data_IF_191042995794
#
_entry.id   IF_191042995794
#
_cell.length_a   1.000
_cell.length_b   1.000
_cell.length_c   1.000
_cell.angle_alpha   90.00
_cell.angle_beta   90.00
_cell.angle_gamma   90.00
#
_symmetry.space_group_name_H-M   'P 1'
#
loop_
_entity.id
_entity.type
_entity.pdbx_description
1 polymer ?
#
# COMPACT_ATOMS: atom_id res chain seq x y z
N UNK A 1 11.20 12.71 2.02
CA UNK A 1 10.77 13.43 2.83
C UNK A 1 10.49 12.06 3.72
N UNK A 2 10.84 11.15 4.86
CA UNK A 2 10.45 10.32 5.74
C UNK A 2 9.12 10.37 6.21
N UNK A 3 8.30 9.15 6.00
CA UNK A 3 7.02 8.60 6.29
C UNK A 3 7.23 9.16 7.62
N UNK A 4 5.86 10.06 8.07
CA UNK A 4 4.81 9.99 9.52
C UNK A 4 3.96 8.61 9.65
N UNK A 5 4.16 7.92 11.00
CA UNK A 5 3.48 6.88 11.22
C UNK A 5 2.72 7.28 12.12
N UNK A 6 1.20 6.57 11.97
CA UNK A 6 -0.13 7.02 12.88
C UNK A 6 -0.10 5.67 14.04
N UNK A 7 0.81 5.95 15.10
CA UNK A 7 1.24 4.96 16.30
C UNK A 7 0.15 4.35 16.97
N UNK A 8 -1.36 4.55 16.40
CA UNK A 8 -2.32 3.32 16.02
C UNK A 8 -2.37 2.30 15.56
N UNK A 9 -1.71 2.23 14.52
CA UNK A 9 -1.51 1.35 13.50
C UNK A 9 -0.76 0.22 13.41
N UNK A 10 -0.86 -0.73 13.29
CA UNK A 10 0.73 -1.82 12.98
C UNK A 10 1.00 -2.46 11.93
N UNK A 11 0.22 -2.14 10.97
CA UNK A 11 0.54 -2.91 9.79
C UNK A 11 0.73 -1.80 8.77
N UNK A 12 1.98 -1.80 8.02
CA UNK A 12 2.21 -0.64 7.21
C UNK A 12 2.28 -1.31 5.80
N UNK A 13 2.36 -0.52 4.54
CA UNK A 13 2.60 -0.67 3.68
C UNK A 13 3.85 0.29 2.70
N UNK A 14 4.81 0.14 2.46
CA UNK A 14 6.01 0.43 1.45
C UNK A 14 5.81 1.01 0.28
N UNK A 15 5.49 1.75 -0.64
CA UNK A 15 5.87 1.63 -2.34
C UNK A 15 6.98 1.72 -2.09
N UNK A 16 8.29 1.03 -2.48
CA UNK A 16 9.12 0.95 -3.08
C UNK A 16 8.83 1.04 -4.61
N UNK A 17 10.30 1.97 -5.11
CA UNK A 17 10.42 1.49 -7.23
C UNK A 17 11.73 0.40 -6.76
N UNK A 18 11.83 -0.10 -7.93
CA UNK A 18 13.23 -0.80 -7.93
C UNK A 18 14.38 -0.10 -7.69
N UNK A 19 14.63 1.39 -7.58
CA UNK A 19 15.39 1.82 -7.86
C UNK A 19 16.17 2.39 -6.66
N UNK A 20 15.04 1.94 -5.52
CA UNK A 20 14.56 2.15 -3.87
C UNK A 20 15.52 1.26 -3.58
N UNK A 21 16.56 1.11 -3.32
CA UNK A 21 17.57 0.01 -2.41
C UNK A 21 17.12 0.28 -1.03
N UNK A 22 16.78 1.74 -0.44
CA UNK A 22 16.71 2.07 1.22
C UNK A 22 15.51 2.37 1.64
N UNK A 23 15.06 2.51 2.55
CA UNK A 23 14.18 3.85 2.80
C UNK A 23 14.69 4.28 4.51
N UNK A 24 14.35 5.39 4.62
CA UNK A 24 14.65 5.56 6.11
C UNK A 24 12.83 6.07 6.51
N UNK A 25 13.15 5.44 7.85
CA UNK A 25 12.07 5.17 8.48
C UNK A 25 13.12 6.36 9.92
N UNK A 26 11.76 7.41 9.93
CA UNK A 26 11.91 8.23 11.20
C UNK A 26 10.69 7.94 12.52
N UNK A 27 11.34 6.68 13.31
CA UNK A 27 10.40 6.40 14.41
C UNK A 27 9.98 7.47 15.32
N UNK A 28 8.36 8.23 15.57
CA UNK A 28 8.06 8.79 16.17
C UNK A 28 8.65 8.56 17.69
N UNK A 29 8.83 9.83 18.29
CA UNK A 29 8.95 10.22 19.49
C UNK A 29 9.07 9.12 20.75
N UNK A 30 10.50 8.17 20.79
CA UNK A 30 10.03 7.24 21.88
C UNK A 30 10.42 7.55 22.96
N UNK A 31 10.02 7.19 23.93
CA UNK A 31 10.45 7.25 25.83
C UNK A 31 12.19 6.99 25.80
N UNK A 32 12.94 7.39 26.27
CA UNK A 32 14.25 6.49 26.66
C UNK A 32 14.20 5.73 27.71
N UNK A 33 13.25 5.19 27.77
CA UNK A 33 12.61 3.77 28.68
C UNK A 33 12.55 2.51 27.63
N UNK A 34 12.60 2.79 25.89
CA UNK A 34 12.67 1.40 24.95
C UNK A 34 13.60 1.46 24.09
N UNK A 35 13.26 0.24 23.55
CA UNK A 35 14.10 0.01 22.70
C UNK A 35 13.71 -0.27 21.17
N UNK A 36 14.45 0.24 20.19
CA UNK A 36 13.32 0.15 19.24
C UNK A 36 14.76 -0.65 18.48
N UNK A 37 14.28 -2.08 17.65
CA UNK A 37 14.54 -3.00 16.53
C UNK A 37 14.00 -3.65 15.31
N UNK A 38 14.77 -3.50 14.16
CA UNK A 38 14.12 -4.12 13.27
C UNK A 38 14.62 -5.33 13.18
N UNK A 39 13.23 -6.41 12.70
CA UNK A 39 13.60 -8.11 13.02
C UNK A 39 12.69 -8.23 11.33
N UNK A 40 13.24 -9.41 10.98
CA UNK A 40 13.03 -9.72 9.25
C UNK A 40 14.36 -10.62 8.86
N UNK A 41 13.97 -11.05 8.27
CA UNK A 41 15.08 -12.34 7.06
C UNK A 41 15.75 -11.46 6.70
N UNK A 42 17.27 -11.32 6.56
CA UNK A 42 17.97 -10.56 5.41
C UNK A 42 17.81 -8.92 5.18
N UNK A 43 17.43 -8.77 5.99
CA UNK A 43 17.09 -6.99 6.56
C UNK A 43 17.69 -6.53 6.92
N UNK A 44 18.78 -5.85 6.63
CA UNK A 44 19.93 -5.03 6.84
C UNK A 44 19.14 -3.49 7.57
N UNK A 45 20.08 -2.99 8.62
CA UNK A 45 19.24 -1.42 8.98
C UNK A 45 20.77 -1.00 9.79
N UNK A 46 20.62 0.34 9.68
CA UNK A 46 21.35 1.04 10.79
C UNK A 46 20.58 1.99 11.51
N UNK A 47 21.04 2.87 12.56
CA UNK A 47 20.38 3.48 13.04
C UNK A 47 21.01 5.12 13.89
N UNK A 48 21.29 6.04 12.67
CA UNK A 48 22.07 6.95 13.38
C UNK A 48 21.11 8.13 13.18
N UNK A 49 21.03 9.31 14.34
CA UNK A 49 20.74 10.78 14.55
C UNK A 49 19.24 10.43 14.43
N UNK A 50 18.47 9.39 15.18
CA UNK A 50 17.57 9.26 15.26
C UNK A 50 16.56 8.47 14.00
N UNK A 51 17.21 7.87 12.94
CA UNK A 51 16.38 7.76 11.79
C UNK A 51 17.03 5.92 11.79
N UNK A 52 16.29 5.30 11.37
CA UNK A 52 16.74 3.63 10.62
C UNK A 52 16.77 3.75 9.38
N UNK A 53 17.58 3.58 8.44
CA UNK A 53 18.08 3.44 7.29
C UNK A 53 18.07 1.70 6.98
N UNK A 54 16.76 1.24 6.01
CA UNK A 54 16.57 0.37 6.11
C UNK A 54 17.21 -0.18 4.66
N UNK A 55 17.81 -1.34 4.54
CA UNK A 55 17.89 -2.05 2.80
C UNK A 55 16.77 -2.87 2.80
N UNK A 56 15.99 -2.35 1.32
CA UNK A 56 14.75 -2.99 1.40
C UNK A 56 15.30 -3.85 0.11
N UNK A 57 16.15 -4.23 -0.39
CA UNK A 57 16.61 -5.03 -1.57
C UNK A 57 16.55 -6.47 -1.40
N UNK A 58 15.70 -7.04 -2.20
CA UNK A 58 15.45 -8.23 -2.01
C UNK A 58 14.47 -8.66 -0.89
N UNK A 59 13.83 -7.83 -0.02
CA UNK A 59 12.88 -8.61 0.90
C UNK A 59 11.39 -8.03 0.43
N UNK A 60 10.27 -8.66 1.10
CA UNK A 60 8.90 -8.50 1.34
C UNK A 60 8.24 -8.08 2.14
N UNK A 61 9.03 -7.72 3.59
CA UNK A 61 8.34 -7.46 4.76
C UNK A 61 9.53 -7.22 5.78
N UNK A 62 9.17 -6.33 6.80
CA UNK A 62 10.07 -6.15 8.14
C UNK A 62 9.34 -5.94 9.14
N UNK A 63 10.18 -5.83 10.74
CA UNK A 63 8.95 -5.82 12.15
C UNK A 63 9.94 -4.74 12.63
N UNK A 64 9.23 -3.42 12.97
CA UNK A 64 9.78 -2.80 14.08
C UNK A 64 9.32 -3.27 15.16
N UNK A 65 10.04 -3.97 16.12
CA UNK A 65 9.60 -4.28 17.47
C UNK A 65 10.45 -2.97 18.81
N UNK A 66 8.93 -2.28 19.65
CA UNK A 66 8.91 -1.37 20.09
C UNK A 66 9.29 -2.20 21.53
N UNK A 67 10.33 -2.39 22.81
CA UNK A 67 10.71 -2.79 23.62
C UNK A 67 11.50 -2.23 24.82
N UNK A 68 10.71 -3.05 26.14
CA UNK A 68 10.93 -2.24 27.53
C UNK A 68 12.44 -2.07 27.22
N UNK A 69 13.50 -1.07 27.90
CA UNK A 69 14.80 -1.56 28.36
C UNK A 69 14.93 -1.94 29.97
N UNK A 70 14.17 -1.99 30.54
CA UNK A 70 14.21 -2.66 31.73
C UNK A 70 13.78 -4.21 32.14
N UNK A 71 12.91 -4.57 30.85
CA UNK A 71 12.95 -6.20 30.85
C UNK A 71 12.77 -6.50 29.76
N UNK A 72 13.19 -6.13 28.40
CA UNK A 72 13.65 -6.06 27.77
C UNK A 72 11.93 -7.28 26.60
N UNK A 73 11.34 -6.91 27.54
CA UNK A 73 9.67 -7.72 26.96
C UNK A 73 9.25 -6.50 25.74
N UNK A 74 8.82 -7.34 24.93
CA UNK A 74 8.07 -7.21 23.52
C UNK A 74 6.65 -5.80 23.83
N UNK A 75 6.94 -4.50 23.72
CA UNK A 75 5.54 -3.81 24.42
C UNK A 75 4.55 -3.67 22.57
N UNK A 76 5.20 -3.73 21.86
CA UNK A 76 4.93 -3.65 20.66
C UNK A 76 5.83 -4.22 19.54
N UNK A 77 4.56 -4.47 18.46
CA UNK A 77 5.48 -4.85 16.53
C UNK A 77 4.68 -3.79 15.70
N UNK A 78 4.98 -3.30 15.52
CA UNK A 78 5.12 -2.83 13.82
C UNK A 78 4.99 -3.58 12.67
N UNK A 79 4.12 -4.22 11.73
CA UNK A 79 5.00 -5.03 10.41
C UNK A 79 4.84 -3.89 9.15
N UNK A 80 5.57 -4.05 8.27
CA UNK A 80 6.02 -3.31 7.37
C UNK A 80 6.35 -4.46 6.02
N UNK A 81 4.78 -4.25 5.33
CA UNK A 81 5.18 -4.64 3.63
C UNK A 81 6.15 -4.13 2.66
N UNK A 82 6.45 -4.60 1.96
CA UNK A 82 7.72 -3.75 0.45
C UNK A 82 6.60 -4.55 -0.79
N UNK A 83 6.55 -3.06 -1.49
CA UNK A 83 5.03 -3.93 -2.82
C UNK A 83 6.10 -2.51 -3.64
N UNK A 84 7.26 -3.27 -4.30
CA UNK A 84 7.89 -3.34 -5.65
C UNK A 84 6.35 -3.20 -6.52
N UNK A 85 6.07 -3.99 -6.68
CA UNK A 85 5.20 -3.92 -8.34
C UNK A 85 3.80 -3.09 -8.31
N UNK A 86 2.90 -2.93 -7.00
CA UNK A 86 1.89 -2.26 -6.93
C UNK A 86 1.83 -0.74 -7.15
N UNK A 87 1.21 -0.17 -7.78
CA UNK A 87 1.66 1.68 -8.04
C UNK A 87 0.12 1.30 -7.72
N UNK A 88 -1.30 1.05 -7.80
CA UNK A 88 -2.32 1.52 -7.05
C UNK A 88 -3.26 0.80 -6.69
N UNK A 89 -3.99 0.52 -5.97
CA UNK A 89 -5.34 -0.84 -5.72
C UNK A 89 -6.34 0.31 -5.70
N UNK A 90 -7.77 0.22 -6.70
CA UNK A 90 -8.80 0.98 -5.88
C UNK A 90 -9.72 0.14 -6.32
N UNK A 91 -11.27 0.26 -5.60
CA UNK A 91 -12.62 -0.47 -5.92
C UNK A 91 -13.15 0.21 -7.00
N UNK A 92 -13.86 -0.42 -7.72
CA UNK A 92 -15.26 0.43 -8.70
C UNK A 92 -16.34 0.68 -7.80
N UNK A 93 -16.52 1.53 -7.85
CA UNK A 93 -18.06 2.04 -7.77
C UNK A 93 -19.04 1.20 -7.14
N UNK A 94 -19.39 -0.04 -7.60
CA UNK A 94 -20.21 -1.08 -7.24
C UNK A 94 -20.26 -2.34 -6.10
N UNK A 95 -18.30 -1.96 -5.93
CA UNK A 95 -17.87 -3.34 -5.57
C UNK A 95 -17.55 -4.32 -6.16
N UNK A 96 -17.64 -4.65 -7.41
CA UNK A 96 -17.84 -6.03 -8.30
C UNK A 96 -16.68 -5.90 -8.80
N UNK A 97 -15.92 -5.12 -9.09
CA UNK A 97 -14.15 -5.10 -9.30
C UNK A 97 -13.52 -4.09 -8.71
N UNK A 98 -12.24 -4.60 -8.65
CA UNK A 98 -11.05 -3.65 -8.13
C UNK A 98 -9.97 -3.35 -9.29
N UNK A 99 -9.50 -2.73 -9.66
CA UNK A 99 -8.47 -2.09 -10.63
C UNK A 99 -6.98 -2.75 -10.07
N UNK A 100 -5.75 -2.75 -10.33
CA UNK A 100 -4.74 -3.14 -9.63
C UNK A 100 -4.04 -1.82 -10.93
N UNK A 101 -2.95 -1.30 -10.61
CA UNK A 101 -2.34 0.01 -11.60
C UNK A 101 -0.74 -1.02 -11.05
N UNK A 102 0.21 -1.49 -11.80
CA UNK A 102 1.43 -1.82 -11.26
C UNK A 102 2.13 -1.14 -12.10
N UNK A 103 3.73 -0.93 -11.17
CA UNK A 103 4.65 -0.21 -12.12
C UNK A 103 5.55 -1.14 -12.71
N UNK A 104 5.29 -2.25 -13.47
CA UNK A 104 5.67 -2.77 -14.12
C UNK A 104 4.69 -4.00 -14.92
N UNK A 105 5.51 -3.98 -16.83
CA UNK A 105 4.36 -4.95 -17.42
C UNK A 105 4.34 -6.38 -16.94
N UNK A 106 3.14 -7.37 -17.03
CA UNK A 106 3.59 -8.56 -16.71
C UNK A 106 3.83 -10.01 -17.99
N UNK A 107 4.31 -10.84 -18.19
CA UNK A 107 4.30 -11.85 -18.41
C UNK A 107 3.20 -12.20 -18.92
N UNK A 108 2.20 -11.78 -20.33
CA UNK A 108 0.97 -12.46 -21.12
C UNK A 108 1.10 -13.55 -21.29
N UNK A 109 2.11 -14.73 -20.79
CA UNK A 109 2.57 -15.91 -21.08
C UNK A 109 1.87 -16.74 -19.59
N UNK A 110 1.75 -15.84 -19.03
CA UNK A 110 1.46 -16.63 -17.89
C UNK A 110 0.01 -16.42 -17.44
N UNK A 111 -0.11 -17.84 -16.69
CA UNK A 111 -1.82 -17.78 -16.55
C UNK A 111 -2.24 -17.20 -15.36
N UNK A 112 -2.67 -15.78 -15.08
CA UNK A 112 -2.86 -15.34 -13.94
C UNK A 112 -4.24 -16.56 -13.11
N UNK A 113 -3.72 -16.80 -11.75
CA UNK A 113 -5.10 -17.75 -10.92
C UNK A 113 -5.58 -16.81 -10.25
N UNK A 114 -6.88 -16.40 -10.05
CA UNK A 114 -7.76 -15.30 -9.32
C UNK A 114 -7.76 -15.65 -8.06
N UNK A 115 -7.39 -17.01 -7.65
CA UNK A 115 -7.57 -17.65 -6.15
C UNK A 115 -5.95 -17.15 -5.46
N UNK A 116 -5.18 -16.80 -6.25
CA UNK A 116 -4.09 -16.33 -5.42
C UNK A 116 -3.82 -14.34 -5.55
N UNK A 117 -5.66 -14.03 -5.33
CA UNK A 117 -5.54 -12.62 -4.78
C UNK A 117 -7.03 -12.52 -3.55
N UNK A 118 -6.49 -12.25 -2.55
CA UNK A 118 -7.19 -12.25 -1.15
C UNK A 118 -7.79 -10.96 -0.68
N UNK A 119 -8.97 -10.37 -0.47
CA UNK A 119 -8.93 -9.84 0.15
C UNK A 119 -9.03 -9.93 1.59
N UNK A 120 -8.98 -8.81 2.77
CA UNK A 120 -9.23 -9.37 4.15
C UNK A 120 -10.72 -9.08 4.31
N UNK A 121 -12.13 -9.20 3.85
CA UNK A 121 -13.30 -8.90 4.14
C UNK A 121 -13.51 -10.72 3.81
N UNK A 122 -14.29 -10.58 4.55
CA UNK A 122 -14.97 -12.12 4.90
C UNK A 122 -15.91 -12.44 3.87
N UNK A 123 -15.71 -13.58 3.12
CA UNK A 123 -17.07 -14.05 1.84
C UNK A 123 -16.34 -12.87 0.94
N UNK A 124 -15.83 -12.31 0.37
CA UNK A 124 -15.26 -11.93 -0.98
C UNK A 124 -14.35 -12.78 -1.72
N UNK A 125 -14.36 -13.09 -2.91
CA UNK A 125 -13.69 -14.45 -3.52
C UNK A 125 -13.63 -13.44 -5.20
N UNK A 126 -12.09 -13.45 -5.33
CA UNK A 126 -11.54 -13.15 -7.31
C UNK A 126 -12.34 -14.49 -7.50
N UNK A 127 -13.10 -13.89 -8.61
CA UNK A 127 -13.55 -14.96 -9.68
C UNK A 127 -12.68 -14.50 -10.79
N UNK A 128 -12.01 -13.60 -10.74
CA UNK A 128 -11.67 -13.27 -12.22
C UNK A 128 -10.42 -12.40 -12.17
N UNK A 129 -9.25 -12.25 -13.02
CA UNK A 129 -8.20 -11.46 -13.05
C UNK A 129 -7.73 -11.74 -14.30
N UNK A 130 -7.70 -10.45 -15.02
CA UNK A 130 -7.60 -9.87 -16.24
C UNK A 130 -6.47 -8.78 -16.83
N UNK A 131 -5.50 -9.05 -17.12
CA UNK A 131 -4.44 -8.06 -17.60
C UNK A 131 -4.87 -7.43 -18.66
N UNK A 132 -4.96 -5.96 -18.49
CA UNK A 132 -5.71 -5.12 -19.60
C UNK A 132 -4.14 -5.01 -20.32
N UNK A 133 -3.86 -5.79 -21.43
CA UNK A 133 -3.25 -5.49 -22.53
C UNK A 133 -2.74 -4.31 -23.27
N UNK A 134 -4.67 -3.59 -23.48
CA UNK A 134 -4.28 -2.30 -23.92
C UNK A 134 -3.80 -1.13 -23.66
N UNK A 135 -3.98 -1.26 -22.15
CA UNK A 135 -3.26 0.08 -21.43
C UNK A 135 -1.77 -0.32 -21.18
N UNK A 136 -0.65 0.20 -22.11
CA UNK A 136 0.41 0.09 -22.28
C UNK A 136 1.33 0.90 -21.53
N UNK A 137 0.57 2.20 -21.14
CA UNK A 137 0.54 2.99 -19.85
C UNK A 137 0.40 2.84 -18.38
N UNK A 138 -0.14 2.01 -18.00
CA UNK A 138 -0.57 1.75 -16.45
C UNK A 138 -0.58 0.66 -16.06
N UNK A 139 -0.78 -0.96 -17.29
CA UNK A 139 0.06 -2.13 -16.67
C UNK A 139 -1.38 -2.45 -15.92
N UNK A 140 -2.43 -2.72 -16.75
CA UNK A 140 -3.64 -2.31 -15.46
C UNK A 140 -4.13 -4.10 -15.11
N UNK A 141 -4.29 -4.49 -14.32
CA UNK A 141 -5.05 -5.78 -13.91
C UNK A 141 -6.65 -5.28 -13.30
N UNK A 142 -7.15 -6.21 -14.05
CA UNK A 142 -9.23 -5.92 -13.01
C UNK A 142 -8.86 -7.29 -12.22
N UNK A 143 -9.74 -6.86 -11.55
CA UNK A 143 -9.83 -8.31 -10.20
C UNK A 143 -11.81 -8.34 -10.50
N UNK A 144 -12.40 -9.37 -10.48
CA UNK A 144 -13.65 -9.16 -10.61
C UNK A 144 -14.12 -10.43 -9.21
N UNK A 145 -15.39 -9.40 -8.52
CA UNK A 145 -15.50 -10.45 -7.24
C UNK A 145 -17.04 -11.59 -7.58
N UNK A 146 -16.72 -12.27 -6.77
CA UNK A 146 -17.99 -12.90 -6.75
C UNK A 146 -19.27 -12.05 -7.05
N UNK A 147 -20.77 -12.37 -7.63
CA UNK A 147 -21.48 -11.59 -8.20
C UNK A 147 -22.43 -11.77 -6.66
N UNK A 148 -22.59 -12.33 -5.35
CA UNK A 148 -23.35 -12.48 -4.50
C UNK A 148 -22.61 -11.71 -3.37
N UNK A 149 -21.06 -11.14 -3.86
CA UNK A 149 -20.61 -10.50 -2.40
C UNK A 149 -19.18 -9.83 -3.09
N UNK A 150 -19.59 -8.33 -3.10
CA UNK A 150 -18.58 -7.63 -3.78
C UNK A 150 -17.87 -7.23 -2.00
N UNK A 151 -16.35 -6.09 -2.58
CA UNK A 151 -16.46 -5.44 -1.75
C UNK A 151 -17.82 -4.34 -1.28
N UNK A 152 -17.36 -4.51 0.03
CA UNK A 152 -18.41 -3.63 0.80
C UNK A 152 -17.91 -1.58 0.76
N UNK A 153 -18.99 -1.37 -0.02
CA UNK A 153 -18.54 0.12 -0.30
C UNK A 153 -18.38 1.21 0.50
N UNK A 154 -18.67 0.80 2.31
CA UNK A 154 -18.56 1.56 3.44
C UNK A 154 -17.36 0.98 4.09
N UNK A 155 -16.37 0.72 3.63
CA UNK A 155 -15.19 0.28 4.47
C UNK A 155 -14.00 0.91 3.98
N UNK A 156 -13.36 2.02 4.70
CA UNK A 156 -12.32 3.18 4.31
C UNK A 156 -11.38 2.38 3.55
N UNK A 157 -10.56 1.48 3.97
CA UNK A 157 -9.72 0.29 3.66
C UNK A 157 -9.89 -0.83 3.41
N UNK A 158 -9.64 -1.67 2.28
CA UNK A 158 -9.93 -3.40 2.02
C UNK A 158 -8.27 -3.30 2.21
N UNK A 159 -8.09 -4.31 2.79
CA UNK A 159 -6.53 -5.16 2.30
C UNK A 159 -6.58 -6.18 1.23
N UNK A 160 -5.60 -6.15 0.23
CA UNK A 160 -5.47 -6.93 -0.67
C UNK A 160 -4.38 -7.72 -0.30
N UNK A 161 -4.44 -9.31 -0.49
CA UNK A 161 -2.57 -10.11 -0.53
C UNK A 161 -2.84 -10.62 -1.62
N UNK A 162 -1.52 -10.95 -2.42
CA UNK A 162 -1.56 -11.54 -3.69
C UNK A 162 -0.32 -12.57 -3.09
N UNK A 163 0.05 -13.65 -3.57
CA UNK A 163 0.77 -14.79 -3.52
C UNK A 163 1.01 -15.39 -4.77
N UNK A 164 2.53 -14.95 -5.71
CA UNK A 164 2.47 -14.99 -6.83
C UNK A 164 1.43 -15.40 -7.79
N UNK A 165 0.84 -14.42 -7.72
CA UNK A 165 -0.27 -14.02 -7.95
C UNK A 165 -0.59 -13.43 -9.87
N UNK A 166 0.97 -13.05 -10.27
CA UNK A 166 1.08 -13.00 -11.78
C UNK A 166 2.47 -13.07 -11.62
N UNK A 167 2.87 -13.12 -13.09
CA UNK A 167 4.95 -12.70 -13.12
C UNK A 167 5.11 -11.33 -13.88
N UNK A 168 6.02 -11.30 -13.55
CA UNK A 168 6.77 -9.85 -14.59
C UNK A 168 7.15 -10.51 -15.81
N UNK A 169 7.88 -9.61 -16.88
CA UNK A 169 8.13 -10.48 -18.24
C UNK A 169 9.88 -10.76 -17.85
N UNK A 170 10.33 -10.13 -16.69
CA UNK A 170 11.53 -10.55 -16.18
C UNK A 170 11.59 -11.92 -15.10
N UNK A 171 10.41 -12.49 -15.36
CA UNK A 171 9.65 -14.10 -14.55
C UNK A 171 9.73 -13.53 -13.05
N UNK A 172 9.86 -12.36 -12.33
CA UNK A 172 9.33 -12.60 -11.11
C UNK A 172 8.47 -12.60 -10.46
N UNK A 173 7.49 -13.65 -9.82
CA UNK A 173 6.36 -13.39 -9.75
C UNK A 173 5.77 -11.94 -8.52
N UNK A 174 5.05 -11.84 -8.58
CA UNK A 174 4.07 -10.47 -7.66
C UNK A 174 3.65 -11.12 -6.57
N UNK A 175 4.00 -10.71 -5.81
CA UNK A 175 3.44 -11.27 -4.25
C UNK A 175 3.88 -9.90 -3.61
N UNK A 176 2.38 -9.19 -2.54
CA UNK A 176 2.51 -8.22 -2.08
C UNK A 176 1.66 -8.66 -0.56
N UNK A 177 1.89 -8.32 0.73
CA UNK A 177 0.93 -8.19 2.03
C UNK A 177 0.08 -7.11 2.05
N UNK A 178 -1.23 -6.85 2.49
CA UNK A 178 -1.81 -5.90 3.17
C UNK A 178 -1.95 -4.80 2.21
N UNK A 179 -2.01 -5.02 0.87
CA UNK A 179 -1.84 -3.65 -0.38
C UNK A 179 -3.26 -3.19 0.13
N UNK A 180 -3.27 -1.45 0.08
CA UNK A 180 -4.45 -1.12 0.81
C UNK A 180 -5.29 -0.88 -0.79
N UNK A 181 -6.52 -1.43 -0.65
CA UNK A 181 -7.67 -0.82 -1.81
C UNK A 181 -8.96 0.00 -1.12
N UNK A 182 -8.57 1.48 -2.55
CA UNK A 182 -9.42 2.53 -1.87
C UNK A 182 -10.86 1.89 -2.41
N UNK A 183 -11.53 1.82 -1.00
CA UNK A 183 -13.25 2.06 -1.51
C UNK A 183 -13.57 3.05 -2.12
N UNK A 184 -14.98 2.37 -2.73
CA UNK A 184 -15.72 3.71 -3.53
C UNK A 184 -16.35 4.98 -2.57
N UNK A 185 -16.62 4.74 -1.19
CA UNK A 185 -16.63 5.72 -0.33
C UNK A 185 -15.83 6.64 0.30
N UNK A 186 -14.63 5.96 0.38
CA UNK A 186 -13.32 6.87 0.49
C UNK A 186 -12.69 7.47 -0.89
N UNK A 187 -13.04 6.90 -1.88
CA UNK A 187 -12.52 7.54 -3.10
C UNK A 187 -13.44 8.92 -3.31
N UNK A 188 -15.53 8.86 -3.35
CA UNK A 188 -15.94 9.42 -3.24
C UNK A 188 -15.98 11.03 -2.24
N UNK A 189 -15.58 10.47 -0.89
CA UNK A 189 -15.17 11.41 0.83
C UNK A 189 -14.27 12.13 -0.02
N UNK A 190 -12.91 11.43 -0.35
CA UNK A 190 -12.20 12.41 -1.00
C UNK A 190 -11.86 13.48 -2.10
N UNK A 191 -12.48 13.03 -3.37
CA UNK A 191 -12.89 13.90 -4.11
C UNK A 191 -13.89 15.03 -3.42
N UNK A 192 -14.62 15.20 -2.80
CA UNK A 192 -15.79 16.17 -2.36
C UNK A 192 -14.61 17.04 -1.63
N UNK A 193 -13.73 16.64 -0.83
CA UNK A 193 -12.44 17.29 0.46
C UNK A 193 -11.63 17.34 -0.71
N UNK A 194 -11.75 17.43 -1.88
CA UNK A 194 -10.65 17.64 -2.95
C UNK A 194 -11.13 18.92 -3.81
N UNK A 195 -12.80 19.04 -4.02
CA UNK A 195 -13.31 19.70 -5.00
C UNK A 195 -14.45 20.64 -3.96
N UNK A 196 -13.97 21.78 -2.95
CA UNK A 196 -14.96 22.15 -1.92
C UNK A 196 -15.72 23.02 -2.64
N UNK A 197 -15.01 23.70 -3.89
CA UNK A 197 -16.18 24.75 -4.14
C UNK A 197 -17.01 23.76 -5.78
N UNK A 198 -17.13 22.75 -5.79
CA UNK A 198 -17.61 22.04 -6.95
C UNK A 198 -17.44 22.38 -8.24
N UNK A 199 -16.27 22.56 -9.05
CA UNK A 199 -15.48 23.40 -9.88
C UNK A 199 -14.55 22.66 -10.92
N UNK A 200 -14.61 21.20 -10.46
CA UNK A 200 -13.57 20.22 -10.66
C UNK A 200 -12.31 20.20 -9.59
N UNK A 201 -11.48 20.00 -9.86
CA UNK A 201 -10.27 19.05 -8.94
C UNK A 201 -9.12 19.68 -9.99
N UNK A 202 -8.75 20.73 -9.11
CA UNK A 202 -7.31 21.68 -10.18
C UNK A 202 -6.18 21.57 -9.03
N UNK A 203 -4.78 21.67 -9.69
CA UNK A 203 -3.61 21.22 -9.25
C UNK A 203 -3.67 22.35 -7.71
N UNK A 204 -4.21 23.41 -7.22
CA UNK A 204 -4.43 24.03 -6.40
C UNK A 204 -5.31 23.24 -5.12
N UNK A 205 -6.04 22.75 -5.62
CA UNK A 205 -6.60 22.17 -4.55
C UNK A 205 -5.74 20.92 -4.46
N UNK A 206 -5.04 20.08 -4.80
CA UNK A 206 -3.95 19.26 -4.38
C UNK A 206 -3.00 19.78 -3.88
N UNK A 207 -2.23 20.58 -4.04
CA UNK A 207 -1.18 21.65 -3.32
C UNK A 207 -1.87 21.98 -2.03
N UNK A 208 -3.15 22.04 -1.77
CA UNK A 208 -3.98 22.52 -0.18
C UNK A 208 -3.56 21.09 0.08
N UNK A 209 -4.26 20.63 -0.13
CA UNK A 209 -4.57 18.89 0.29
C UNK A 209 -3.18 18.68 0.56
N UNK A 210 -2.13 18.63 0.12
CA UNK A 210 -0.94 17.73 0.46
C UNK A 210 -0.15 18.26 1.75
N UNK A 211 -0.70 19.65 2.18
CA UNK A 211 -0.28 20.72 3.56
C UNK A 211 -0.84 19.43 4.39
N UNK A 212 -2.07 18.88 4.60
CA UNK A 212 -2.98 18.28 5.68
C UNK A 212 -1.97 16.93 6.05
N UNK A 213 -1.15 16.57 4.82
CA UNK A 213 -0.60 15.33 5.52
C UNK A 213 -1.67 14.04 5.53
N UNK A 214 -3.03 14.45 5.44
CA UNK A 214 -3.67 13.08 5.13
C UNK A 214 -3.57 12.07 4.36
N UNK A 215 -3.22 10.72 5.14
CA UNK A 215 -3.18 9.36 4.21
C UNK A 215 -4.52 8.69 4.11
N UNK A 216 -4.28 9.14 2.66
CA UNK A 216 -5.38 9.27 1.32
C UNK A 216 -5.66 7.56 0.69
N UNK A 217 -4.86 6.42 1.09
CA UNK A 217 -4.60 5.34 0.44
C UNK A 217 -5.08 4.28 1.87
N UNK A 218 -4.72 4.74 3.36
CA UNK A 218 -5.78 4.17 4.42
C UNK A 218 -4.22 3.38 4.62
N UNK A 219 -3.30 3.26 4.27
CA UNK A 219 -1.91 2.63 4.98
C UNK A 219 -1.73 3.08 6.11
N UNK A 220 -2.02 4.26 6.62
CA UNK A 220 -1.18 4.87 7.81
C UNK A 220 0.03 5.40 7.34
N UNK A 221 0.39 5.97 6.42
CA UNK A 221 1.58 6.54 5.98
C UNK A 221 0.95 7.71 4.46
N UNK A 222 1.64 8.86 4.99
CA UNK A 222 1.51 9.91 4.29
C UNK A 222 2.69 10.38 3.23
N UNK A 223 2.93 9.06 2.19
CA UNK A 223 4.36 9.36 1.52
C UNK A 223 3.93 9.66 -0.10
N UNK A 224 4.66 9.46 -0.90
CA UNK A 224 5.02 9.91 -2.48
C UNK A 224 4.06 8.96 -2.89
N UNK A 225 2.92 8.18 -2.92
CA UNK A 225 1.78 6.80 -3.53
C UNK A 225 0.84 8.10 -3.20
N UNK A 226 -0.04 8.58 -1.79
CA UNK A 226 -0.87 9.67 -1.44
C UNK A 226 -0.83 10.78 -2.76
N UNK A 227 0.44 11.24 -2.83
CA UNK A 227 1.04 12.14 -3.65
C UNK A 227 0.45 11.64 -4.98
N UNK A 228 1.28 10.79 -5.42
CA UNK A 228 0.46 10.48 -6.75
C UNK A 228 -0.73 10.15 -6.92
N UNK A 229 -1.37 9.43 -6.29
CA UNK A 229 -3.25 8.76 -6.31
C UNK A 229 -3.62 10.34 -5.83
N UNK A 230 -3.65 11.07 -5.17
CA UNK A 230 -3.90 12.64 -5.38
C UNK A 230 -3.74 13.22 -6.51
N UNK A 231 -2.98 13.28 -7.09
CA UNK A 231 -2.51 14.17 -8.49
C UNK A 231 -3.82 12.96 -9.66
N UNK A 232 -3.82 11.78 -9.82
CA UNK A 232 -4.97 11.47 -10.07
C UNK A 232 -6.21 11.70 -10.31
N UNK A 233 -6.75 12.27 -9.45
CA UNK A 233 -7.88 12.72 -9.20
C UNK A 233 -7.92 14.30 -10.00
N UNK A 234 -6.85 14.79 -10.95
CA UNK A 234 -7.30 15.96 -11.87
C UNK A 234 -7.33 15.27 -13.49
#
# INVERSE_FOLDING_TARGET
MAPSFDPGITEYQIYADELNKSINLLPFQVSSKVQLNIAGEGVKSTFTDGVFHIDINGISSFKLEVRSLENKTLLKTYQFSISNWLSLAAAHADGTEAVLILKKELDTTYVMDPARFAFDQAGVTVMGAQYDMQDTTHHTIRLKMSTNKGLAPNVNTIKLNAEEAARTLDGNPISFKNAPVISPETNAALRHQLDPRQNGIHIDDIVTFIETRTDVNGDGIFDQYDVLWLLKQI
#
